data_IF_349784390581
#
_entry.id   IF_349784390581
#
_cell.length_a   1.000
_cell.length_b   1.000
_cell.length_c   1.000
_cell.angle_alpha   90.00
_cell.angle_beta   90.00
_cell.angle_gamma   90.00
#
_symmetry.space_group_name_H-M   'P 1'
#
loop_
_entity.id
_entity.type
_entity.pdbx_description
1 polymer ?
#
# COMPACT_ATOMS: atom_id res chain seq x y z
N UNK A 1 30.05 31.66 18.42
CA UNK A 1 29.08 32.14 18.93
C UNK A 1 28.38 31.16 19.95
N UNK A 2 28.46 31.84 20.80
CA UNK A 2 27.76 30.79 22.18
C UNK A 2 26.22 31.48 22.09
N UNK A 3 25.56 30.10 22.44
CA UNK A 3 23.62 30.44 22.62
C UNK A 3 23.57 29.53 23.80
N UNK A 4 23.45 30.59 25.18
CA UNK A 4 22.32 30.47 26.09
C UNK A 4 20.85 29.22 26.04
N UNK A 5 21.48 27.96 27.33
CA UNK A 5 20.80 27.17 27.60
C UNK A 5 19.67 28.01 28.67
N UNK A 6 18.69 27.86 28.45
CA UNK A 6 17.52 27.90 29.29
C UNK A 6 17.31 27.17 30.49
N UNK A 7 17.82 27.36 31.34
CA UNK A 7 17.49 26.96 32.90
C UNK A 7 16.19 26.69 33.26
N UNK A 8 15.17 26.04 32.84
CA UNK A 8 13.44 26.00 33.99
C UNK A 8 14.08 24.94 35.26
N UNK A 9 13.49 26.13 36.50
CA UNK A 9 13.84 25.93 37.63
C UNK A 9 12.69 25.86 38.43
N UNK A 10 11.87 24.12 38.25
CA UNK A 10 10.54 24.27 39.50
C UNK A 10 10.60 23.82 40.44
N UNK A 11 10.90 24.84 41.29
CA UNK A 11 10.92 24.77 42.98
C UNK A 11 9.38 24.30 43.74
N UNK A 12 9.72 22.80 44.31
CA UNK A 12 8.70 22.81 44.99
C UNK A 12 9.07 22.59 46.77
N UNK A 13 7.97 22.56 47.44
CA UNK A 13 8.01 22.41 48.98
C UNK A 13 8.81 22.91 49.94
N UNK A 14 7.86 23.62 50.58
CA UNK A 14 7.98 24.18 52.22
C UNK A 14 8.21 22.82 53.10
N UNK A 15 8.29 22.71 54.20
CA UNK A 15 7.84 23.00 55.33
C UNK A 15 8.32 24.15 56.21
N UNK A 16 7.37 24.15 57.62
CA UNK A 16 7.51 25.30 58.91
C UNK A 16 8.30 24.52 59.59
N UNK A 17 9.52 25.13 60.68
CA UNK A 17 9.61 25.24 61.46
C UNK A 17 10.33 26.46 62.23
N UNK A 18 10.27 26.71 63.58
CA UNK A 18 10.41 27.86 64.31
C UNK A 18 11.77 28.00 65.07
N UNK A 19 12.32 29.02 65.52
CA UNK A 19 13.35 29.46 65.99
C UNK A 19 14.48 28.59 66.69
N UNK A 20 15.48 28.92 66.58
CA UNK A 20 16.56 28.95 67.40
C UNK A 20 17.99 29.12 66.84
N UNK A 21 19.23 30.01 67.25
CA UNK A 21 20.36 29.69 67.57
C UNK A 21 21.32 29.55 66.29
N UNK A 22 22.21 30.69 65.91
CA UNK A 22 23.48 30.87 65.60
C UNK A 22 24.44 29.73 65.85
N UNK A 23 24.81 28.59 64.95
CA UNK A 23 25.29 27.98 64.86
C UNK A 23 26.49 27.92 63.47
N UNK A 24 27.69 28.60 63.71
CA UNK A 24 28.79 28.80 62.65
C UNK A 24 29.23 27.37 61.99
N UNK A 25 28.42 26.43 61.12
CA UNK A 25 28.86 25.65 60.25
C UNK A 25 29.62 25.83 59.19
N UNK A 26 31.12 25.29 59.45
CA UNK A 26 32.10 24.52 58.58
C UNK A 26 31.94 24.36 57.52
N UNK A 27 31.81 25.22 56.30
CA UNK A 27 31.71 24.76 54.70
C UNK A 27 32.34 24.28 54.37
N UNK A 28 32.90 22.76 54.50
CA UNK A 28 33.56 21.71 53.60
C UNK A 28 33.01 22.09 52.15
N UNK A 29 33.67 22.75 51.14
CA UNK A 29 33.42 22.28 49.88
C UNK A 29 34.06 21.42 49.41
N UNK A 30 33.02 19.92 49.01
CA UNK A 30 32.85 18.54 48.45
C UNK A 30 32.87 19.52 47.21
N UNK A 31 33.77 19.13 46.05
CA UNK A 31 33.75 19.05 44.71
C UNK A 31 32.88 18.30 43.95
N UNK A 32 31.83 18.57 44.02
CA UNK A 32 30.98 18.06 43.96
C UNK A 32 31.04 17.65 41.48
N UNK A 33 31.84 16.66 41.09
CA UNK A 33 32.38 16.65 39.88
C UNK A 33 30.50 15.89 39.82
N UNK A 34 29.45 17.36 38.79
CA UNK A 34 28.86 16.75 37.86
C UNK A 34 29.03 15.78 36.85
N UNK A 35 29.41 14.53 36.68
CA UNK A 35 29.69 13.73 35.67
C UNK A 35 28.18 13.78 34.78
N UNK A 36 28.35 14.47 33.58
CA UNK A 36 26.89 14.55 33.03
C UNK A 36 27.47 12.86 31.84
N UNK A 37 26.88 11.84 32.12
CA UNK A 37 27.08 11.19 31.47
C UNK A 37 26.16 10.95 30.16
N UNK A 38 26.14 11.70 28.90
CA UNK A 38 26.16 11.63 27.53
C UNK A 38 25.45 10.57 27.31
N UNK A 39 24.27 10.23 27.00
CA UNK A 39 23.69 9.21 26.78
C UNK A 39 23.85 8.75 25.58
N UNK A 40 25.03 9.02 24.66
CA UNK A 40 25.31 9.30 23.19
C UNK A 40 24.78 7.99 22.28
N UNK A 41 24.25 7.00 22.28
CA UNK A 41 23.70 5.46 22.04
C UNK A 41 22.48 6.07 21.79
N UNK A 42 21.50 7.29 22.14
CA UNK A 42 20.27 7.34 22.02
C UNK A 42 20.34 8.45 20.52
N UNK A 43 20.90 9.44 20.74
CA UNK A 43 21.14 10.06 19.26
C UNK A 43 21.76 9.52 18.88
N UNK A 44 22.51 8.56 18.34
CA UNK A 44 23.24 7.85 17.36
C UNK A 44 22.25 6.63 16.26
N UNK A 45 20.62 6.35 17.28
CA UNK A 45 20.22 5.38 16.81
C UNK A 45 18.80 6.32 15.01
N UNK A 46 19.12 6.21 14.32
CA UNK A 46 18.34 7.14 13.45
C UNK A 46 17.12 5.95 13.63
N UNK A 47 15.63 6.41 13.65
CA UNK A 47 14.97 5.79 13.62
C UNK A 47 14.19 4.82 13.00
N UNK A 48 14.46 3.23 13.38
CA UNK A 48 14.14 2.38 12.52
C UNK A 48 12.90 2.65 11.67
N UNK A 49 12.89 2.95 10.34
CA UNK A 49 11.36 2.98 9.63
C UNK A 49 10.24 2.17 9.58
N UNK A 50 9.26 2.74 9.81
CA UNK A 50 8.05 1.97 10.32
C UNK A 50 7.26 1.55 8.38
N UNK A 51 8.12 0.26 8.42
CA UNK A 51 7.45 -0.38 6.91
C UNK A 51 8.35 -1.57 7.16
N UNK A 52 7.53 -2.63 6.13
CA UNK A 52 8.67 -3.89 5.63
C UNK A 52 9.45 -3.34 4.48
N UNK A 53 10.27 -3.76 4.15
CA UNK A 53 11.22 -3.86 3.33
C UNK A 53 11.02 -4.03 1.54
N UNK A 54 10.80 -3.53 0.62
CA UNK A 54 10.35 -3.81 -0.75
C UNK A 54 10.98 -4.94 -1.23
N UNK A 55 11.49 -5.43 -1.22
CA UNK A 55 12.07 -6.55 -1.61
C UNK A 55 11.97 -8.01 -0.77
N UNK A 56 10.67 -7.74 0.49
CA UNK A 56 10.24 -8.75 1.18
C UNK A 56 9.00 -8.97 0.62
N UNK A 57 8.53 -8.42 0.09
CA UNK A 57 6.93 -8.21 -0.55
C UNK A 57 7.03 -8.86 -1.66
N UNK A 58 5.57 -8.95 -2.19
CA UNK A 58 6.04 -9.98 -3.56
C UNK A 58 4.39 -9.33 -4.10
N UNK A 59 4.00 -8.77 -5.37
CA UNK A 59 2.93 -8.35 -6.19
C UNK A 59 2.38 -9.39 -6.83
N UNK A 60 1.06 -9.76 -6.63
CA UNK A 60 0.66 -11.12 -7.54
C UNK A 60 -0.51 -10.61 -8.83
N UNK A 61 -0.45 -10.71 -9.89
CA UNK A 61 -1.11 -10.88 -11.04
C UNK A 61 -1.73 -11.72 -11.59
N UNK A 62 -3.21 -12.07 -10.52
CA UNK A 62 -4.10 -13.13 -11.70
C UNK A 62 -4.54 -13.01 -12.23
N UNK A 63 -5.03 -14.45 -13.53
CA UNK A 63 -5.97 -13.72 -14.31
C UNK A 63 -7.39 -13.53 -13.70
N UNK A 64 -8.27 -12.92 -15.07
CA UNK A 64 -9.27 -12.80 -14.59
C UNK A 64 -10.18 -13.91 -15.12
N UNK A 65 -11.52 -14.54 -14.22
CA UNK A 65 -12.04 -15.52 -14.23
C UNK A 65 -13.37 -14.82 -14.99
N UNK A 66 -13.96 -13.59 -14.89
CA UNK A 66 -15.04 -13.34 -14.97
C UNK A 66 -15.30 -13.12 -16.46
N UNK A 67 -16.54 -13.44 -16.96
CA UNK A 67 -16.74 -13.90 -18.50
C UNK A 67 -16.88 -12.66 -19.22
N UNK A 68 -15.31 -13.08 -20.26
CA UNK A 68 -15.83 -11.89 -21.36
C UNK A 68 -14.39 -10.69 -20.54
N UNK A 69 -13.71 -10.97 -19.65
CA UNK A 69 -12.78 -10.30 -18.94
C UNK A 69 -11.91 -10.08 -19.96
N UNK A 70 -11.56 -8.92 -20.59
CA UNK A 70 -10.08 -8.66 -21.48
C UNK A 70 -8.91 -8.45 -20.78
N UNK A 71 -9.18 -7.51 -19.93
CA UNK A 71 -8.16 -6.54 -19.41
C UNK A 71 -7.06 -7.28 -18.44
N UNK A 72 -5.99 -6.81 -18.04
CA UNK A 72 -4.95 -7.61 -16.99
C UNK A 72 -4.50 -6.21 -16.20
N UNK A 73 -4.45 -6.67 -14.71
CA UNK A 73 -4.69 -5.79 -13.89
C UNK A 73 -2.74 -4.65 -14.23
N UNK A 74 -2.05 -5.20 -14.03
CA UNK A 74 -1.04 -4.86 -15.00
C UNK A 74 -0.47 -5.28 -16.38
N UNK A 75 0.66 -3.88 -16.86
CA UNK A 75 0.95 -3.95 -18.20
C UNK A 75 2.48 -4.29 -18.26
N UNK A 76 3.22 -4.97 -18.81
CA UNK A 76 4.74 -5.39 -18.52
C UNK A 76 5.72 -4.04 -18.70
N UNK A 77 4.84 -3.00 -18.79
CA UNK A 77 5.89 -1.52 -18.76
C UNK A 77 5.72 -1.07 -17.21
N UNK A 78 4.00 -1.54 -16.34
CA UNK A 78 3.75 -1.41 -14.82
C UNK A 78 4.17 -2.18 -14.19
N UNK A 79 5.01 -3.23 -14.48
CA UNK A 79 5.58 -4.90 -13.84
C UNK A 79 7.08 -3.78 -13.98
N UNK A 80 8.00 -3.15 -14.67
CA UNK A 80 8.91 -3.20 -14.58
C UNK A 80 9.12 -1.51 -13.35
N UNK A 81 7.94 -1.22 -13.39
CA UNK A 81 7.95 0.16 -12.39
C UNK A 81 8.43 -0.78 -11.29
N UNK A 82 7.14 -1.54 -10.95
CA UNK A 82 7.32 -2.18 -9.44
C UNK A 82 8.63 -2.94 -9.22
N UNK A 83 9.48 -3.71 -10.09
CA UNK A 83 10.65 -3.86 -10.33
C UNK A 83 11.57 -3.14 -9.80
N UNK A 84 11.40 -2.00 -10.67
CA UNK A 84 12.83 -0.72 -10.05
C UNK A 84 12.30 -0.38 -8.69
N UNK A 85 11.15 -0.30 -8.39
CA UNK A 85 11.06 0.05 -6.74
C UNK A 85 11.66 -0.98 -5.83
N UNK A 86 11.73 -2.03 -6.66
CA UNK A 86 12.49 -3.27 -5.77
C UNK A 86 11.38 -4.67 -4.89
N UNK A 87 9.76 -4.52 -5.96
CA UNK A 87 9.64 -5.11 -5.45
C UNK A 87 9.31 -6.65 -6.32
N UNK A 88 9.16 -8.18 -5.84
CA UNK A 88 9.10 -8.76 -6.65
C UNK A 88 7.54 -9.23 -7.25
N UNK A 89 7.53 -9.23 -8.53
CA UNK A 89 6.29 -9.82 -9.23
C UNK A 89 6.10 -10.79 -9.59
N UNK A 90 4.77 -11.45 -9.27
CA UNK A 90 4.86 -12.98 -10.03
C UNK A 90 3.36 -12.52 -10.70
N UNK A 91 2.66 -12.98 -11.55
CA UNK A 91 2.10 -12.75 -12.58
C UNK A 91 1.82 -14.47 -13.13
N UNK A 92 0.13 -14.51 -12.95
CA UNK A 92 -0.42 -16.07 -13.47
C UNK A 92 -0.36 -16.38 -15.04
N UNK A 93 0.25 -17.80 -14.90
CA UNK A 93 0.62 -17.83 -16.47
C UNK A 93 -1.04 -18.05 -17.80
N UNK A 94 -1.25 -16.76 -18.90
CA UNK A 94 -1.82 -16.73 -19.48
C UNK A 94 -3.31 -15.49 -18.91
N UNK A 95 -2.31 -14.54 -17.87
CA UNK A 95 -3.28 -13.45 -17.75
C UNK A 95 -3.49 -12.72 -18.73
N UNK A 96 -2.11 -12.22 -19.48
CA UNK A 96 -2.16 -11.28 -20.25
C UNK A 96 -2.88 -11.47 -21.94
N UNK A 97 -3.12 -12.75 -21.82
CA UNK A 97 -3.43 -12.95 -23.41
C UNK A 97 -4.69 -12.59 -23.68
N UNK A 98 -5.63 -12.18 -23.35
CA UNK A 98 -6.94 -11.47 -23.79
C UNK A 98 -6.79 -9.93 -24.18
N UNK A 99 -5.18 -9.57 -23.11
CA UNK A 99 -5.28 -8.14 -23.84
C UNK A 99 -3.96 -7.91 -24.64
N UNK A 100 -3.38 -8.92 -25.06
CA UNK A 100 -2.28 -9.07 -26.14
C UNK A 100 -1.09 -8.67 -25.30
N UNK A 101 -0.94 -9.08 -24.24
CA UNK A 101 0.34 -9.43 -23.39
C UNK A 101 1.02 -11.03 -23.40
N UNK A 102 1.97 -11.46 -24.05
CA UNK A 102 2.71 -12.53 -23.78
C UNK A 102 3.51 -12.94 -22.32
N UNK A 103 3.64 -14.23 -22.09
CA UNK A 103 4.33 -14.28 -20.53
C UNK A 103 5.90 -14.18 -20.97
N UNK A 104 6.27 -14.25 -22.14
CA UNK A 104 7.41 -13.75 -22.30
C UNK A 104 7.75 -12.17 -22.30
N UNK A 105 6.81 -10.97 -22.71
CA UNK A 105 6.83 -9.99 -22.43
C UNK A 105 7.04 -9.77 -20.47
N UNK A 106 6.34 -10.69 -19.91
CA UNK A 106 6.62 -10.49 -18.48
C UNK A 106 7.81 -10.90 -18.10
N UNK A 107 8.16 -12.23 -18.68
CA UNK A 107 9.59 -12.61 -18.15
C UNK A 107 10.59 -11.43 -18.02
N UNK A 108 10.57 -11.18 -19.44
CA UNK A 108 11.57 -9.73 -19.74
C UNK A 108 11.45 -8.45 -19.02
N UNK A 109 10.21 -8.47 -18.59
CA UNK A 109 10.04 -7.02 -17.40
C UNK A 109 10.22 -7.27 -16.02
N UNK A 110 10.66 -8.63 -15.50
CA UNK A 110 11.41 -9.17 -15.05
C UNK A 110 10.58 -10.18 -13.65
N UNK A 111 9.03 -10.13 -14.33
CA UNK A 111 8.47 -11.02 -13.41
C UNK A 111 8.43 -12.53 -13.56
N UNK A 112 7.89 -12.85 -12.71
CA UNK A 112 8.00 -14.67 -12.51
C UNK A 112 6.47 -14.73 -12.54
N UNK A 113 6.42 -16.27 -13.71
CA UNK A 113 5.21 -16.67 -14.17
C UNK A 113 5.00 -17.64 -13.23
N UNK A 114 4.27 -17.75 -12.82
CA UNK A 114 3.42 -18.48 -11.50
C UNK A 114 2.17 -19.28 -11.53
N UNK A 115 1.79 -20.25 -10.94
CA UNK A 115 0.25 -20.70 -10.87
C UNK A 115 -1.04 -20.02 -9.91
N UNK A 116 -2.16 -20.00 -10.20
CA UNK A 116 -3.09 -19.13 -10.45
C UNK A 116 -3.02 -18.94 -8.22
N UNK A 117 -3.05 -19.76 -7.69
CA UNK A 117 -2.98 -20.17 -6.42
C UNK A 117 -2.18 -19.72 -5.57
N UNK A 118 -0.65 -19.63 -6.44
CA UNK A 118 0.55 -18.88 -5.76
C UNK A 118 0.47 -17.65 -5.92
N UNK A 119 -0.20 -17.28 -7.15
CA UNK A 119 -0.35 -15.79 -7.28
C UNK A 119 -1.29 -15.09 -6.43
N UNK A 120 -2.34 -15.60 -6.18
CA UNK A 120 -3.33 -15.28 -4.97
C UNK A 120 -3.00 -15.32 -3.66
N UNK A 121 -1.98 -15.95 -3.31
CA UNK A 121 -1.06 -15.50 -2.06
C UNK A 121 -0.08 -15.17 -1.67
N UNK A 122 0.07 -14.02 -2.71
CA UNK A 122 0.76 -13.20 -2.95
C UNK A 122 0.48 -11.98 -1.34
N UNK A 123 1.59 -10.88 -1.04
CA UNK A 123 1.58 -10.07 -0.03
C UNK A 123 0.50 -8.82 -0.43
N UNK A 124 0.30 -8.76 -1.52
CA UNK A 124 -0.24 -7.54 -2.39
C UNK A 124 -0.81 -8.15 -3.71
N UNK A 125 -2.19 -8.34 -3.38
CA UNK A 125 -2.69 -9.11 -5.05
C UNK A 125 -3.14 -7.62 -5.30
N UNK A 126 -3.27 -7.54 -7.19
CA UNK A 126 -3.36 -6.77 -7.88
C UNK A 126 -4.63 -6.55 -8.37
N UNK A 127 -5.84 -6.73 -8.61
CA UNK A 127 -7.05 -7.59 -9.87
C UNK A 127 -7.72 -6.15 -10.20
N UNK A 128 -7.78 -6.53 -11.76
CA UNK A 128 -9.01 -5.31 -11.84
C UNK A 128 -10.60 -5.46 -11.69
N UNK A 129 -11.17 -6.83 -11.26
CA UNK A 129 -12.24 -6.68 -10.70
C UNK A 129 -12.59 -7.48 -9.59
N UNK A 130 -13.52 -7.31 -8.63
CA UNK A 130 -13.73 -7.94 -7.10
C UNK A 130 -13.23 -9.81 -7.44
N UNK A 131 -12.79 -10.33 -6.53
CA UNK A 131 -12.81 -11.48 -6.10
C UNK A 131 -13.91 -12.48 -6.28
N UNK A 132 -14.18 -13.49 -7.14
CA UNK A 132 -15.52 -14.04 -7.07
C UNK A 132 -15.04 -15.46 -7.25
N UNK A 133 -16.29 -17.16 -6.96
CA UNK A 133 -15.67 -18.07 -7.06
C UNK A 133 -15.29 -18.55 -8.44
N UNK A 134 -14.25 -19.06 -8.38
CA UNK A 134 -13.26 -19.53 -9.46
C UNK A 134 -14.18 -20.84 -10.05
N UNK A 135 -14.40 -20.82 -10.72
CA UNK A 135 -15.17 -22.17 -11.43
C UNK A 135 -14.28 -23.73 -11.70
N UNK A 136 -12.44 -23.18 -12.24
CA UNK A 136 -11.86 -24.09 -12.19
C UNK A 136 -11.27 -24.68 -11.47
N UNK A 137 -11.02 -23.91 -9.73
CA UNK A 137 -10.75 -24.33 -8.39
C UNK A 137 -11.92 -24.93 -7.36
N UNK A 138 -13.22 -24.57 -7.54
CA UNK A 138 -14.37 -24.79 -7.10
C UNK A 138 -14.44 -23.90 -5.73
N UNK A 139 -13.43 -23.09 -5.69
CA UNK A 139 -13.40 -22.51 -4.36
C UNK A 139 -13.74 -20.40 -4.41
N UNK A 140 -13.47 -20.21 -4.04
CA UNK A 140 -13.56 -18.34 -3.53
C UNK A 140 -12.10 -18.08 -3.62
N UNK A 141 -11.81 -16.88 -4.58
CA UNK A 141 -10.63 -16.30 -4.87
C UNK A 141 -10.17 -15.71 -3.29
N UNK A 142 -11.40 -15.32 -2.84
CA UNK A 142 -10.80 -14.63 -1.48
C UNK A 142 -10.71 -15.52 -0.51
N UNK A 143 -10.67 -16.84 -0.61
CA UNK A 143 -10.11 -18.05 0.23
C UNK A 143 -8.80 -18.15 0.07
N UNK A 144 -8.44 -17.79 -1.01
CA UNK A 144 -7.00 -18.14 -1.51
C UNK A 144 -5.85 -16.74 -1.17
N UNK A 145 -6.74 -15.73 -0.77
CA UNK A 145 -6.14 -15.13 -0.02
C UNK A 145 -5.04 -15.08 1.14
N UNK A 146 -3.54 -14.60 0.69
CA UNK A 146 -2.89 -14.77 2.63
C UNK A 146 -3.80 -13.58 3.33
N UNK A 147 -3.45 -14.22 4.78
CA UNK A 147 -3.89 -13.33 6.03
C UNK A 147 -2.62 -12.53 6.11
N UNK A 148 -3.33 -10.80 6.09
CA UNK A 148 -2.59 -9.55 6.08
C UNK A 148 -2.33 -9.43 4.72
N UNK A 149 -2.61 -10.19 3.60
CA UNK A 149 -2.47 -9.27 2.60
C UNK A 149 -3.46 -8.30 2.05
N UNK A 150 -2.87 -7.44 1.19
CA UNK A 150 -3.62 -6.30 0.43
C UNK A 150 -4.16 -6.89 -0.56
N UNK A 151 -5.55 -6.52 -1.06
CA UNK A 151 -6.16 -6.86 -2.40
C UNK A 151 -6.18 -5.15 -2.84
N UNK A 152 -5.88 -5.20 -4.59
CA UNK A 152 -6.51 -3.83 -4.67
C UNK A 152 -6.93 -3.84 -5.77
N UNK A 153 -8.10 -3.34 -6.00
CA UNK A 153 -9.09 -4.24 -6.99
C UNK A 153 -10.30 -3.12 -7.07
N UNK A 154 -11.55 -3.09 -8.16
CA UNK A 154 -12.74 -2.80 -8.11
C UNK A 154 -13.54 -3.64 -6.95
N UNK A 155 -14.09 -2.87 -6.07
CA UNK A 155 -14.84 -3.92 -5.13
C UNK A 155 -16.53 -3.17 -5.09
N UNK A 156 -16.71 -1.98 -5.23
CA UNK A 156 -18.23 -1.37 -5.16
C UNK A 156 -18.57 -2.30 -3.56
N UNK A 157 -18.32 -1.19 -2.46
CA UNK A 157 -18.35 -1.86 -1.17
C UNK A 157 -20.05 -1.97 -0.58
N UNK A 158 -20.51 -0.80 -1.27
CA UNK A 158 -22.01 -0.16 -1.27
C UNK A 158 -23.01 -1.57 -1.92
N UNK A 159 -22.70 -2.34 -3.15
CA UNK A 159 -22.97 -3.74 -3.31
C UNK A 159 -22.98 -4.68 -3.18
N UNK A 160 -22.02 -4.71 -2.53
CA UNK A 160 -21.30 -6.34 -2.05
C UNK A 160 -20.79 -6.54 -0.66
N UNK A 161 -21.97 -6.32 0.07
CA UNK A 161 -21.77 -6.46 1.58
C UNK A 161 -21.40 -7.71 1.75
N UNK A 162 -21.04 -9.22 1.20
CA UNK A 162 -21.14 -10.55 1.41
C UNK A 162 -19.71 -10.75 1.04
N UNK A 163 -19.06 -10.14 -0.14
CA UNK A 163 -17.69 -10.29 -0.40
C UNK A 163 -17.16 -9.22 0.39
N UNK A 164 -17.68 -8.24 1.54
CA UNK A 164 -16.91 -7.66 2.88
C UNK A 164 -16.49 -8.56 3.58
N UNK A 165 -17.58 -9.12 4.26
CA UNK A 165 -17.53 -9.75 5.15
C UNK A 165 -16.48 -10.83 5.05
N UNK A 166 -16.74 -11.63 3.60
CA UNK A 166 -15.84 -12.72 3.62
C UNK A 166 -14.20 -11.63 3.44
N UNK A 167 -14.01 -10.88 3.00
CA UNK A 167 -12.28 -10.15 2.87
C UNK A 167 -12.17 -9.86 4.59
N UNK A 168 -13.24 -9.42 5.33
CA UNK A 168 -13.13 -9.27 6.98
C UNK A 168 -12.79 -10.80 7.74
N UNK A 169 -13.48 -11.67 7.16
CA UNK A 169 -12.71 -12.63 7.82
C UNK A 169 -11.31 -13.64 7.63
N UNK A 170 -10.80 -13.09 6.24
CA UNK A 170 -9.45 -13.54 6.15
C UNK A 170 -8.31 -12.20 6.53
N UNK A 171 -8.99 -11.09 7.25
CA UNK A 171 -8.10 -10.16 8.18
C UNK A 171 -6.76 -9.68 7.14
N UNK A 172 -7.80 -9.22 5.53
CA UNK A 172 -7.36 -8.57 4.18
C UNK A 172 -7.28 -7.24 3.95
N UNK A 173 -6.22 -6.73 4.17
CA UNK A 173 -6.31 -5.00 3.93
C UNK A 173 -6.51 -5.02 2.10
N UNK A 174 -7.57 -4.15 1.93
CA UNK A 174 -8.84 -3.90 0.87
C UNK A 174 -8.62 -2.62 0.71
N UNK A 175 -7.94 -1.87 -0.83
CA UNK A 175 -8.03 -1.06 -1.35
C UNK A 175 -8.77 -0.84 -2.64
N UNK A 176 -10.03 -0.31 -2.21
CA UNK A 176 -11.29 -0.20 -3.48
C UNK A 176 -10.92 0.62 -4.62
N UNK A 177 -10.53 1.00 -5.39
CA UNK A 177 -10.08 1.40 -6.53
C UNK A 177 -11.60 2.45 -7.05
N UNK A 178 -12.87 1.99 -6.54
CA UNK A 178 -14.03 2.97 -7.21
C UNK A 178 -14.34 3.66 -6.12
N UNK A 179 -13.21 3.82 -4.60
CA UNK A 179 -13.91 4.78 -3.52
C UNK A 179 -12.58 5.57 -3.98
N UNK A 180 -11.53 5.99 -4.86
CA UNK A 180 -10.53 6.77 -4.69
C UNK A 180 -11.74 8.28 -4.47
N UNK A 181 -10.80 9.42 -4.18
CA UNK A 181 -12.06 10.57 -4.03
C UNK A 181 -11.45 11.10 -4.60
N UNK A 182 -12.69 12.25 -5.48
CA UNK A 182 -11.83 12.63 -6.73
C UNK A 182 -11.81 14.60 -6.50
N UNK A 183 -10.23 13.86 -6.06
CA UNK A 183 -9.68 15.24 -5.69
C UNK A 183 -8.61 15.81 -6.61
N UNK A 184 -8.07 16.72 -7.16
CA UNK A 184 -7.13 17.17 -8.14
C UNK A 184 -5.12 16.66 -7.64
N UNK A 185 -5.26 16.14 -6.47
CA UNK A 185 -3.96 15.57 -6.13
C UNK A 185 -4.16 13.95 -6.60
N UNK A 186 -5.63 12.95 -6.72
CA UNK A 186 -5.77 12.11 -6.56
C UNK A 186 -6.26 11.68 -8.51
N UNK A 187 -6.15 12.27 -8.92
CA UNK A 187 -6.81 12.44 -10.55
C UNK A 187 -5.49 11.30 -11.09
N UNK A 188 -4.62 11.64 -11.21
CA UNK A 188 -3.63 10.95 -11.72
C UNK A 188 -3.61 9.43 -11.33
N UNK A 189 -4.37 8.37 -10.50
CA UNK A 189 -4.76 7.45 -10.52
C UNK A 189 -6.20 7.00 -10.28
N UNK A 190 -7.05 7.97 -10.70
CA UNK A 190 -8.22 7.48 -10.83
C UNK A 190 -8.95 6.25 -12.16
N UNK A 191 -9.36 5.25 -11.58
CA UNK A 191 -8.92 4.32 -12.85
C UNK A 191 -10.60 4.61 -13.26
N UNK A 192 -11.68 4.88 -12.41
CA UNK A 192 -12.32 4.94 -13.01
C UNK A 192 -12.45 6.66 -14.77
N UNK A 193 -12.12 7.20 -14.03
CA UNK A 193 -12.31 8.36 -15.28
C UNK A 193 -11.27 7.93 -16.45
N UNK A 194 -10.04 6.93 -15.98
CA UNK A 194 -9.29 6.00 -17.20
C UNK A 194 -10.06 5.28 -18.22
N UNK A 195 -10.68 4.25 -17.38
CA UNK A 195 -11.87 3.49 -18.16
C UNK A 195 -13.14 4.12 -18.77
N UNK A 196 -14.02 5.43 -18.17
CA UNK A 196 -14.49 6.22 -19.03
C UNK A 196 -14.37 6.90 -19.90
N UNK A 197 -12.90 7.51 -20.48
CA UNK A 197 -12.27 8.05 -21.52
C UNK A 197 -12.47 6.84 -22.64
N UNK A 198 -11.67 5.24 -22.31
CA UNK A 198 -11.84 4.92 -23.14
C UNK A 198 -13.14 4.24 -23.52
N UNK A 199 -14.19 4.14 -22.76
CA UNK A 199 -15.44 3.88 -23.02
C UNK A 199 -15.78 4.90 -23.86
N UNK A 200 -16.26 6.27 -23.64
CA UNK A 200 -16.41 7.38 -24.71
C UNK A 200 -15.94 7.45 -26.06
N UNK A 201 -14.77 6.74 -26.05
CA UNK A 201 -13.80 6.55 -27.53
C UNK A 201 -14.41 4.91 -28.36
N UNK A 202 -14.53 4.50 -26.94
CA UNK A 202 -15.05 3.04 -28.27
C UNK A 202 -16.39 3.31 -28.60
N UNK A 203 -17.35 3.86 -27.73
CA UNK A 203 -18.60 4.10 -28.12
C UNK A 203 -18.84 4.60 -29.80
N UNK A 204 -17.99 6.33 -29.29
CA UNK A 204 -17.62 6.27 -31.07
C UNK A 204 -17.66 5.54 -32.08
N UNK A 205 -16.79 4.86 -32.05
CA UNK A 205 -15.75 3.72 -33.16
C UNK A 205 -17.54 2.93 -33.17
N UNK A 206 -17.86 2.14 -32.36
CA UNK A 206 -19.29 1.35 -32.52
C UNK A 206 -20.11 2.32 -33.42
N UNK A 207 -20.59 3.76 -32.70
CA UNK A 207 -21.51 4.23 -33.70
C UNK A 207 -21.12 4.50 -35.13
N UNK A 208 -19.56 4.33 -35.33
CA UNK A 208 -19.33 4.84 -36.83
C UNK A 208 -19.34 3.60 -37.62
N UNK A 209 -19.47 2.17 -36.65
CA UNK A 209 -19.29 1.00 -37.76
C UNK A 209 -21.10 0.79 -37.72
N UNK A 210 -21.50 0.79 -36.71
CA UNK A 210 -23.00 0.69 -37.29
C UNK A 210 -24.11 1.61 -37.95
N UNK A 211 -23.20 2.82 -38.15
CA UNK A 211 -24.00 4.07 -38.86
C UNK A 211 -23.83 3.94 -40.47
N UNK A 212 -24.76 3.96 -41.49
CA UNK A 212 -24.70 3.84 -42.83
C UNK A 212 -24.25 4.65 -43.99
N UNK A 213 -23.47 6.24 -43.12
CA UNK A 213 -23.10 7.27 -43.52
C UNK A 213 -21.92 7.73 -43.27
N UNK A 214 -20.86 8.87 -43.93
CA UNK A 214 -19.63 9.44 -43.45
C UNK A 214 -20.47 10.31 -42.45
N UNK A 215 -20.12 10.63 -41.54
CA UNK A 215 -20.11 12.16 -40.67
C UNK A 215 -19.34 13.10 -40.97
N UNK A 216 -18.54 13.17 -42.02
CA UNK A 216 -18.19 14.49 -42.57
C UNK A 216 -18.97 15.03 -43.82
N UNK A 217 -19.68 14.17 -44.60
CA UNK A 217 -20.51 14.46 -45.27
C UNK A 217 -20.36 13.40 -46.59
#
# INVERSE_FOLDING_TARGET
>A
MANLLKTVVTGCSCPLLSNLGSCKGLRVKKDFLRTFHTHQELWCKAPVKPGIPYKQLTVGVPREIFQNEKRVALSPAGVQTLVKQGFNVVVESGAGEASKFSDDHYRAAGAQIQGAKEVLASDLVVKVRAPMVNPTLGVHEADLLKTSGTLISFIYPAQNPELLNKLSQRKTTVLAMDQVPRVTIAQGYDALSSMANIAGYKAVVLAANHFGRFFTG
#
